data_IF_907816884004
#
_entry.id   IF_907816884004
#
_cell.length_a   1.000
_cell.length_b   1.000
_cell.length_c   1.000
_cell.angle_alpha   90.00
_cell.angle_beta   90.00
_cell.angle_gamma   90.00
#
_symmetry.space_group_name_H-M   'P 1'
#
loop_
_entity.id
_entity.type
_entity.pdbx_description
1 polymer ?
#
# COMPACT_ATOMS: atom_id res chain seq x y z
N UNK A 1 -11.03 7.79 24.99
CA UNK A 1 -11.93 9.35 23.75
C UNK A 1 -12.85 8.28 22.68
N UNK A 2 -13.83 9.06 23.16
CA UNK A 2 -14.99 7.99 21.81
C UNK A 2 -14.69 9.07 20.79
N UNK A 3 -14.68 8.31 19.36
CA UNK A 3 -15.25 9.13 18.27
C UNK A 3 -15.36 7.84 17.26
N UNK A 4 -16.20 9.20 16.10
CA UNK A 4 -17.20 8.77 14.82
C UNK A 4 -15.78 8.42 14.10
N UNK A 5 -15.81 7.39 13.24
CA UNK A 5 -14.78 7.24 12.14
C UNK A 5 -15.68 7.48 10.73
N UNK A 6 -14.93 8.38 10.26
CA UNK A 6 -15.25 9.16 8.70
C UNK A 6 -14.73 8.31 7.64
N UNK A 7 -13.63 7.61 7.82
CA UNK A 7 -13.66 6.60 7.05
C UNK A 7 -13.02 5.13 7.27
N UNK A 8 -13.14 4.24 6.08
CA UNK A 8 -12.60 3.18 7.36
C UNK A 8 -11.07 2.85 7.43
N UNK A 9 -10.65 2.89 8.83
CA UNK A 9 -9.21 2.75 9.08
C UNK A 9 -8.61 1.13 9.54
N UNK A 10 -8.13 0.31 8.84
CA UNK A 10 -7.53 -1.01 9.36
C UNK A 10 -7.60 -1.29 10.98
N UNK A 11 -7.85 -2.06 11.37
CA UNK A 11 -7.23 -2.18 13.01
C UNK A 11 -8.58 -1.27 13.70
N UNK A 12 -9.21 -0.27 13.40
CA UNK A 12 -10.64 0.31 14.42
C UNK A 12 -11.26 0.46 13.66
N UNK A 13 -11.84 0.35 12.34
CA UNK A 13 -13.38 -0.25 12.21
C UNK A 13 -13.72 0.72 10.89
N UNK A 14 -14.90 0.44 10.63
CA UNK A 14 -15.43 1.11 9.16
C UNK A 14 -15.95 2.54 9.57
N UNK A 15 -16.41 2.99 8.14
CA UNK A 15 -17.01 4.41 8.39
C UNK A 15 -18.45 4.46 9.18
N UNK A 16 -18.45 5.59 9.77
CA UNK A 16 -19.63 5.57 11.32
C UNK A 16 -19.69 4.84 12.25
N UNK A 17 -18.81 3.91 12.65
CA UNK A 17 -18.31 3.10 13.68
C UNK A 17 -17.69 3.94 14.71
N UNK A 18 -18.44 4.06 16.09
CA UNK A 18 -18.02 4.38 17.58
C UNK A 18 -16.73 3.70 18.34
N UNK A 19 -15.47 4.11 18.40
CA UNK A 19 -14.69 3.74 18.74
C UNK A 19 -13.96 4.28 19.96
N UNK A 20 -13.74 3.88 20.91
CA UNK A 20 -13.31 4.15 21.91
C UNK A 20 -11.28 4.07 21.89
N UNK A 21 -10.44 5.26 21.55
CA UNK A 21 -8.90 5.34 21.10
C UNK A 21 -8.59 5.83 22.14
N UNK A 22 -7.32 6.19 22.49
CA UNK A 22 -6.09 6.64 23.77
C UNK A 22 -6.48 8.40 22.66
N UNK A 23 -6.63 8.99 23.54
CA UNK A 23 -6.85 10.64 23.56
C UNK A 23 -5.39 11.11 22.89
N UNK A 24 -4.80 11.06 22.85
CA UNK A 24 -3.15 11.43 22.34
C UNK A 24 -3.12 10.79 20.35
N UNK A 25 -4.06 9.64 20.12
CA UNK A 25 -3.57 9.55 18.70
C UNK A 25 -5.47 10.22 18.19
N UNK A 26 -6.00 10.39 19.11
CA UNK A 26 -7.55 11.10 18.65
C UNK A 26 -7.01 12.59 18.26
N UNK A 27 -6.43 13.21 18.87
CA UNK A 27 -5.99 14.76 19.10
C UNK A 27 -5.05 14.42 17.90
N UNK A 28 -4.22 13.82 17.83
CA UNK A 28 -2.71 14.47 17.03
C UNK A 28 -2.42 13.65 15.60
N UNK A 29 -3.35 12.87 15.69
CA UNK A 29 -3.66 12.31 14.20
C UNK A 29 -5.26 12.13 13.86
N UNK A 30 -6.35 11.48 14.14
CA UNK A 30 -6.92 11.31 13.74
C UNK A 30 -8.04 12.23 13.24
N UNK A 31 -8.64 13.32 14.30
CA UNK A 31 -9.15 14.54 14.33
C UNK A 31 -8.62 15.88 13.22
N UNK A 32 -6.88 15.83 13.23
CA UNK A 32 -6.10 17.08 12.33
C UNK A 32 -6.39 16.16 10.67
N UNK A 33 -6.67 15.06 10.77
CA UNK A 33 -6.60 14.28 9.22
C UNK A 33 -8.20 14.34 8.94
N UNK A 34 -9.10 14.71 9.33
CA UNK A 34 -10.61 14.78 9.48
C UNK A 34 -10.83 13.04 8.94
N UNK A 35 -10.20 12.02 9.80
CA UNK A 35 -10.68 10.89 9.72
C UNK A 35 -11.30 10.31 10.75
N UNK A 36 -11.84 11.22 11.53
CA UNK A 36 -12.43 10.55 12.74
C UNK A 36 -12.96 12.09 13.21
N UNK A 37 -14.41 12.27 14.10
CA UNK A 37 -14.75 13.25 14.77
C UNK A 37 -15.12 12.73 15.94
N UNK A 38 -15.31 13.40 17.44
CA UNK A 38 -15.59 13.29 18.83
C UNK A 38 -17.17 12.97 18.51
N UNK A 39 -17.22 11.59 19.35
CA UNK A 39 -19.09 11.16 19.70
C UNK A 39 -19.49 12.11 20.52
N UNK A 40 -19.86 13.67 19.70
CA UNK A 40 -21.26 14.25 20.63
C UNK A 40 -22.27 14.78 19.61
N UNK A 41 -23.28 14.58 20.52
CA UNK A 41 -24.87 13.98 19.32
C UNK A 41 -24.72 15.26 18.67
N UNK A 42 -24.50 16.46 18.56
CA UNK A 42 -24.35 17.26 17.61
C UNK A 42 -23.48 16.80 16.25
N UNK A 43 -22.75 15.91 16.79
CA UNK A 43 -22.00 15.47 15.62
C UNK A 43 -22.46 14.31 14.48
N UNK A 44 -22.98 13.31 15.36
CA UNK A 44 -23.40 12.37 15.48
C UNK A 44 -24.62 12.70 14.16
N UNK A 45 -25.48 13.43 14.52
CA UNK A 45 -26.39 13.89 13.67
C UNK A 45 -26.06 14.81 12.34
N UNK A 46 -24.38 15.75 12.44
CA UNK A 46 -23.75 15.76 11.41
C UNK A 46 -23.22 14.71 10.36
N UNK A 47 -23.27 13.82 10.94
CA UNK A 47 -22.47 12.93 10.51
C UNK A 47 -23.85 11.96 9.72
N UNK A 48 -24.62 12.03 10.45
CA UNK A 48 -26.17 11.28 9.50
C UNK A 48 -26.54 12.04 8.10
N UNK A 49 -26.49 13.13 8.28
CA UNK A 49 -26.71 13.96 7.14
C UNK A 49 -25.56 13.94 5.82
N UNK A 50 -24.45 13.56 6.69
CA UNK A 50 -23.31 13.57 5.37
C UNK A 50 -23.20 12.11 5.00
N UNK A 51 -23.52 11.25 5.33
CA UNK A 51 -23.15 9.93 5.75
C UNK A 51 -23.83 9.40 4.09
N UNK A 52 -24.69 9.61 3.09
CA UNK A 52 -24.89 9.35 1.92
C UNK A 52 -23.81 10.18 1.16
N UNK A 53 -22.88 11.34 1.31
CA UNK A 53 -22.19 11.62 0.40
C UNK A 53 -20.86 10.90 0.46
N UNK A 54 -20.63 10.77 1.97
CA UNK A 54 -19.24 10.22 2.63
C UNK A 54 -18.83 8.71 1.98
N UNK A 55 -20.33 7.75 2.01
CA UNK A 55 -20.14 6.74 1.21
C UNK A 55 -19.81 6.49 -0.07
N UNK A 56 -20.39 7.93 -1.04
CA UNK A 56 -20.57 7.53 -2.29
C UNK A 56 -18.92 7.44 -2.46
N UNK A 57 -18.27 9.05 -1.81
CA UNK A 57 -17.25 9.33 -1.98
C UNK A 57 -15.92 8.12 -2.01
N UNK A 58 -15.99 7.10 -0.22
CA UNK A 58 -15.40 6.34 -0.10
C UNK A 58 -15.50 5.05 -1.21
N UNK A 59 -17.03 4.87 -1.36
CA UNK A 59 -17.11 3.68 -2.81
C UNK A 59 -15.87 4.34 -4.35
N UNK A 60 -16.06 5.47 -4.52
CA UNK A 60 -15.07 6.03 -5.60
C UNK A 60 -13.67 5.65 -5.40
N UNK A 61 -13.29 6.12 -4.22
CA UNK A 61 -11.61 5.51 -3.94
C UNK A 61 -11.55 4.02 -3.71
N UNK A 62 -12.31 3.18 -3.55
CA UNK A 62 -12.28 1.91 -3.70
C UNK A 62 -12.37 1.50 -4.72
N UNK A 63 -13.74 1.85 -5.72
CA UNK A 63 -13.32 1.34 -7.44
C UNK A 63 -12.25 2.31 -7.79
N UNK A 64 -11.58 2.82 -7.46
CA UNK A 64 -10.14 3.41 -8.06
C UNK A 64 -9.34 2.45 -7.44
N UNK A 65 -9.28 2.36 -6.02
CA UNK A 65 -8.13 1.73 -5.57
C UNK A 65 -8.07 -0.09 -6.51
N UNK A 66 -9.48 -0.47 -6.96
CA UNK A 66 -9.67 -1.53 -7.29
C UNK A 66 -8.94 -1.89 -8.77
N UNK A 67 -9.12 -0.82 -9.00
CA UNK A 67 -8.93 -0.85 -10.52
C UNK A 67 -6.64 -0.62 -10.65
N UNK A 68 -6.57 -0.24 -10.31
CA UNK A 68 -5.06 0.33 -9.92
C UNK A 68 -4.73 -1.46 -9.47
N UNK A 69 -5.20 -2.38 -8.82
CA UNK A 69 -4.92 -3.60 -8.31
C UNK A 69 -4.99 -4.34 -9.09
N UNK A 70 -5.94 -4.24 -10.39
CA UNK A 70 -6.40 -4.99 -11.03
C UNK A 70 -5.01 -4.73 -12.47
N UNK A 71 -4.64 -3.78 -12.50
CA UNK A 71 -3.41 -3.29 -13.25
C UNK A 71 -2.13 -3.41 -13.08
N UNK A 72 -2.00 -3.98 -11.36
CA UNK A 72 -0.85 -4.23 -11.00
C UNK A 72 -0.77 -5.72 -10.73
N UNK A 73 -1.62 -6.88 -11.32
CA UNK A 73 -2.16 -7.81 -10.96
C UNK A 73 -1.15 -8.86 -11.83
N UNK A 74 -0.25 -9.60 -11.18
CA UNK A 74 0.98 -9.90 -11.86
C UNK A 74 1.93 -9.36 -12.45
N UNK A 75 2.02 -7.95 -12.12
CA UNK A 75 3.26 -6.79 -12.37
C UNK A 75 4.37 -7.34 -11.30
N UNK A 76 5.66 -7.42 -12.41
CA UNK A 76 6.83 -7.36 -11.98
C UNK A 76 7.45 -5.94 -11.77
N UNK A 77 7.74 -5.04 -11.07
CA UNK A 77 8.85 -4.09 -10.99
C UNK A 77 10.33 -4.35 -10.56
N UNK A 78 11.00 -4.11 -11.95
CA UNK A 78 12.15 -4.28 -12.17
C UNK A 78 13.69 -3.13 -11.80
N UNK A 79 13.64 -3.26 -10.25
CA UNK A 79 14.94 -2.44 -9.87
C UNK A 79 17.05 -2.28 -10.44
N UNK A 80 17.21 -1.83 -10.95
CA UNK A 80 18.54 -2.14 -11.43
C UNK A 80 19.32 -1.78 -10.24
N UNK A 81 20.00 -2.40 -10.00
CA UNK A 81 21.35 -1.96 -8.79
C UNK A 81 22.59 -1.83 -8.74
N UNK A 82 23.60 -1.57 -8.48
CA UNK A 82 24.72 -2.16 -8.59
C UNK A 82 25.09 -2.95 -7.42
N UNK A 83 25.80 -4.34 -7.45
CA UNK A 83 25.84 -5.07 -6.61
C UNK A 83 27.03 -6.01 -6.54
N UNK A 84 27.50 -6.31 -5.43
CA UNK A 84 28.97 -7.36 -5.25
C UNK A 84 28.86 -8.55 -6.18
N UNK A 85 30.31 -9.39 -5.92
CA UNK A 85 30.06 -10.63 -6.50
C UNK A 85 29.21 -11.48 -5.48
N UNK A 86 28.73 -11.14 -4.69
CA UNK A 86 28.16 -11.81 -3.46
C UNK A 86 26.57 -11.71 -3.61
N UNK A 87 26.21 -11.12 -4.84
CA UNK A 87 24.87 -10.61 -4.37
C UNK A 87 24.73 -9.29 -3.25
N UNK A 88 25.45 -8.44 -2.96
CA UNK A 88 24.93 -7.81 -1.64
C UNK A 88 25.03 -6.43 -2.38
N UNK A 89 23.81 -6.05 -2.43
CA UNK A 89 24.00 -3.98 -3.41
C UNK A 89 25.11 -3.45 -2.23
N UNK A 90 25.34 -2.35 -3.12
CA UNK A 90 26.41 -1.42 -2.65
C UNK A 90 25.44 0.16 -2.29
N UNK A 91 23.83 -0.71 -1.51
CA UNK A 91 22.83 0.44 -1.06
C UNK A 91 21.81 -0.22 -0.55
N UNK A 92 20.78 -0.05 -1.11
CA UNK A 92 19.63 -0.40 -0.65
C UNK A 92 18.34 -0.02 -1.47
N UNK A 93 17.58 -0.89 -1.63
CA UNK A 93 16.32 -0.45 -2.26
C UNK A 93 15.37 0.00 -1.79
N UNK A 94 14.99 1.07 -1.30
CA UNK A 94 14.06 1.36 -0.42
C UNK A 94 12.25 1.72 -1.19
N UNK A 95 11.74 2.36 -0.28
CA UNK A 95 10.44 2.32 -1.11
C UNK A 95 10.15 3.21 -1.63
N UNK A 96 11.04 4.51 -1.60
CA UNK A 96 10.94 5.25 -2.88
C UNK A 96 11.35 4.86 -4.66
N UNK A 97 12.72 4.00 -4.26
CA UNK A 97 13.04 3.20 -5.56
C UNK A 97 11.89 2.03 -5.94
N UNK A 98 11.23 1.73 -5.40
CA UNK A 98 10.52 0.76 -5.52
C UNK A 98 9.13 1.32 -6.37
N UNK A 99 8.17 2.63 -5.70
CA UNK A 99 7.56 3.11 -6.26
C UNK A 99 7.78 4.10 -7.44
N UNK A 100 9.07 4.61 -8.27
CA UNK A 100 9.66 4.91 -8.96
C UNK A 100 9.76 3.73 -10.13
N UNK A 101 10.32 2.66 -9.55
CA UNK A 101 10.06 2.11 -10.47
C UNK A 101 8.67 1.35 -11.62
N UNK A 102 7.60 1.29 -10.33
CA UNK A 102 6.05 1.31 -10.49
C UNK A 102 5.78 2.29 -11.52
N UNK A 103 6.12 3.36 -11.16
CA UNK A 103 5.65 5.04 -12.23
C UNK A 103 6.28 4.85 -14.09
N UNK A 104 7.84 4.33 -13.95
CA UNK A 104 7.99 3.88 -14.81
C UNK A 104 7.38 3.28 -16.07
N UNK A 105 7.34 2.64 -15.34
CA UNK A 105 6.32 1.41 -15.87
C UNK A 105 4.78 2.08 -16.53
N UNK A 106 4.44 2.80 -16.53
CA UNK A 106 3.44 3.52 -16.40
C UNK A 106 2.14 3.18 -15.44
N UNK A 107 2.17 2.82 -14.47
CA UNK A 107 1.33 2.92 -13.07
C UNK A 107 1.52 3.91 -12.10
N UNK A 108 0.47 5.12 -11.82
CA UNK A 108 0.98 6.33 -10.95
C UNK A 108 0.43 5.40 -9.75
N UNK A 109 1.97 5.40 -8.60
CA UNK A 109 1.66 4.99 -7.51
C UNK A 109 2.33 5.72 -6.29
N UNK A 110 1.60 6.01 -5.49
CA UNK A 110 2.43 7.29 -4.37
C UNK A 110 3.56 6.01 -3.63
N UNK A 111 4.03 6.97 -2.71
CA UNK A 111 5.38 5.89 -2.24
C UNK A 111 4.29 5.28 -0.81
N UNK A 112 3.40 6.23 -0.12
CA UNK A 112 2.52 6.04 0.93
C UNK A 112 1.58 4.71 1.08
N UNK A 113 1.09 3.58 -0.89
CA UNK A 113 0.75 2.74 -0.61
C UNK A 113 1.70 1.53 -0.46
N UNK A 114 3.15 1.75 -0.55
CA UNK A 114 4.44 0.40 -0.66
C UNK A 114 4.45 0.20 0.72
N UNK A 115 3.83 -1.20 0.83
CA UNK A 115 4.25 -1.48 2.48
C UNK A 115 5.64 -2.46 2.20
N UNK A 116 6.90 -1.98 3.37
CA UNK A 116 8.25 -2.86 2.95
C UNK A 116 8.94 -2.50 4.71
N UNK A 117 8.86 -3.22 5.40
CA UNK A 117 9.32 -3.55 6.29
C UNK A 117 10.79 -3.16 6.78
N UNK A 118 11.32 -3.68 5.89
CA UNK A 118 13.32 -3.12 5.58
C UNK A 118 13.38 -2.80 3.93
N UNK A 119 14.86 -2.22 3.72
CA UNK A 119 15.22 -2.03 2.87
C UNK A 119 15.75 -3.56 2.46
N UNK A 120 15.67 -3.55 1.23
CA UNK A 120 16.31 -4.72 -0.13
C UNK A 120 17.32 -4.07 -0.16
N UNK A 121 18.53 -5.17 0.01
CA UNK A 121 20.12 -5.30 0.24
C UNK A 121 20.60 -6.52 -0.37
N UNK A 122 19.60 -6.97 -1.50
CA UNK A 122 20.30 -8.51 -1.77
C UNK A 122 19.59 -8.38 -3.10
N UNK A 123 20.51 -8.82 -4.11
CA UNK A 123 20.05 -9.36 -5.49
C UNK A 123 18.48 -10.24 -5.21
N UNK A 124 17.35 -10.28 -5.76
CA UNK A 124 16.90 -11.47 -6.15
C UNK A 124 14.89 -10.92 -5.88
N UNK A 125 14.19 -11.74 -6.33
CA UNK A 125 12.80 -11.26 -5.95
C UNK A 125 12.15 -11.37 -5.13
N UNK A 126 11.48 -10.07 -4.49
CA UNK A 126 11.08 -9.95 -3.25
C UNK A 126 9.21 -9.94 -3.64
N UNK A 127 8.80 -10.48 -2.77
CA UNK A 127 7.03 -9.88 -2.98
C UNK A 127 7.04 -8.55 -2.07
N UNK A 128 6.50 -7.51 -2.35
CA UNK A 128 5.80 -6.27 -1.80
C UNK A 128 4.75 -6.70 -1.64
N UNK A 129 4.28 -6.00 -0.44
CA UNK A 129 2.34 -5.83 -0.76
C UNK A 129 2.24 -3.96 -1.01
N UNK A 130 1.54 -3.72 -1.29
CA UNK A 130 0.63 -2.16 -1.65
C UNK A 130 -0.21 -2.57 -0.93
N UNK A 131 -0.42 -1.66 -0.36
CA UNK A 131 -1.81 -0.85 0.42
C UNK A 131 -2.44 0.27 -0.23
N UNK A 132 -3.20 -0.08 -1.18
CA UNK A 132 -3.91 0.90 -1.96
C UNK A 132 -5.20 1.25 -1.18
N UNK A 133 -6.07 0.61 -0.81
CA UNK A 133 -6.80 1.13 0.12
C UNK A 133 -6.70 0.21 1.61
N UNK A 134 -7.75 0.82 2.68
CA UNK A 134 -7.60 -0.23 3.91
C UNK A 134 -8.35 -1.75 3.43
N UNK A 135 -9.58 -1.89 2.61
CA UNK A 135 -9.81 -3.05 2.05
C UNK A 135 -9.32 -4.12 0.50
N UNK A 136 -8.55 -2.97 0.16
CA UNK A 136 -7.58 -3.31 -1.24
C UNK A 136 -6.33 -3.63 -1.07
N UNK A 137 -5.59 -4.87 -0.60
CA UNK A 137 -4.35 -5.09 -1.24
C UNK A 137 -3.83 -5.58 -1.98
N UNK A 138 -2.78 -5.24 -3.03
CA UNK A 138 -1.83 -6.71 -3.44
C UNK A 138 -0.65 -6.31 -3.80
N UNK A 139 -0.13 -7.89 -3.78
CA UNK A 139 1.06 -8.48 -3.84
C UNK A 139 1.94 -8.09 -5.15
N UNK A 140 3.37 -7.37 -4.96
CA UNK A 140 3.79 -7.75 -6.63
C UNK A 140 5.13 -7.89 -6.61
N UNK A 141 6.00 -8.50 -7.67
CA UNK A 141 6.90 -8.97 -7.18
C UNK A 141 8.34 -7.77 -7.63
N UNK A 142 8.95 -7.64 -6.81
CA UNK A 142 10.09 -6.53 -7.19
C UNK A 142 11.73 -7.37 -7.54
N UNK A 143 11.95 -7.42 -8.54
CA UNK A 143 12.75 -7.79 -9.18
C UNK A 143 14.08 -7.12 -8.75
N UNK A 144 15.39 -7.25 -7.99
CA UNK A 144 16.47 -6.40 -7.86
C UNK A 144 17.86 -7.21 -8.42
N UNK A 145 18.43 -6.72 -9.94
CA UNK A 145 19.30 -7.41 -10.86
C UNK A 145 20.07 -6.53 -10.78
N UNK A 146 21.39 -6.72 -11.09
CA UNK A 146 22.53 -5.46 -11.86
C UNK A 146 22.20 -5.07 -13.02
N UNK A 147 21.61 -5.98 -14.11
CA UNK A 147 21.65 -5.92 -15.60
C UNK A 147 19.73 -6.24 -15.82
N UNK A 148 19.38 -5.55 -16.90
CA UNK A 148 18.13 -6.28 -17.55
C UNK A 148 17.96 -7.63 -17.80
N UNK A 149 18.78 -8.26 -18.49
CA UNK A 149 18.98 -9.45 -18.95
C UNK A 149 19.34 -10.59 -17.54
N UNK A 150 20.01 -10.31 -16.30
CA UNK A 150 20.01 -10.88 -15.37
C UNK A 150 18.47 -10.44 -14.63
N UNK A 151 17.64 -9.40 -14.52
CA UNK A 151 16.53 -9.54 -14.30
C UNK A 151 15.35 -10.75 -14.76
N UNK A 152 15.58 -10.49 -16.72
CA UNK A 152 14.90 -11.40 -17.03
C UNK A 152 15.29 -13.26 -17.12
N UNK A 153 15.96 -13.16 -16.68
CA UNK A 153 16.83 -15.08 -16.22
C UNK A 153 16.49 -15.22 -14.78
N UNK A 154 16.34 -14.47 -13.75
CA UNK A 154 15.55 -14.12 -12.35
C UNK A 154 14.44 -14.05 -12.67
N UNK A 155 13.33 -13.71 -13.44
CA UNK A 155 12.07 -13.81 -13.52
C UNK A 155 11.28 -14.85 -14.11
N UNK A 156 12.33 -15.47 -15.30
CA UNK A 156 12.06 -17.00 -15.48
C UNK A 156 12.35 -18.36 -14.29
N UNK A 157 13.49 -17.76 -13.64
CA UNK A 157 13.65 -18.77 -12.64
C UNK A 157 12.89 -19.12 -11.49
N UNK A 158 12.13 -17.88 -11.05
CA UNK A 158 10.93 -18.10 -10.12
C UNK A 158 9.93 -18.38 -10.59
N UNK A 159 9.43 -18.08 -12.04
CA UNK A 159 8.13 -18.33 -12.19
C UNK A 159 8.34 -20.20 -12.69
N UNK A 160 9.40 -20.50 -12.99
CA UNK A 160 9.71 -22.16 -12.92
C UNK A 160 9.70 -22.67 -11.21
N UNK A 161 10.22 -22.40 -10.49
CA UNK A 161 9.91 -22.72 -8.93
C UNK A 161 8.34 -22.69 -8.61
N UNK A 162 7.68 -21.89 -8.79
CA UNK A 162 6.33 -21.40 -8.38
C UNK A 162 5.32 -22.23 -9.01
N UNK A 163 5.69 -22.71 -10.45
CA UNK A 163 5.15 -23.73 -11.03
C UNK A 163 5.64 -25.13 -10.58
N UNK A 164 6.76 -25.14 -9.84
CA UNK A 164 7.14 -26.67 -9.57
C UNK A 164 6.38 -26.98 -7.98
N UNK A 165 6.15 -25.89 -7.10
CA UNK A 165 5.54 -25.71 -6.17
C UNK A 165 4.41 -26.17 -6.06
N UNK A 166 3.34 -26.54 -7.02
CA UNK A 166 1.92 -26.16 -7.06
C UNK A 166 2.00 -27.81 -7.83
#
# INVERSE_FOLDING_TARGET
>A
MEIILLEHIEKLGKMGDRVNVKSGYARNYLLPHNKALRATEANIAYFEKQKAELEARNKALFDGATKKAEELNGFTAVVIRQASETGQLYGSVSIRDIASAINEAGVELERRFVALDKPIKYLGMYPVKLSLHPEVSQTILVNVARSADEAKKQAKAYSAEETAAN
#
